data_IF_987642244170
#
_entry.id   IF_987642244170
#
_cell.length_a   1.000
_cell.length_b   1.000
_cell.length_c   1.000
_cell.angle_alpha   90.00
_cell.angle_beta   90.00
_cell.angle_gamma   90.00
#
_symmetry.space_group_name_H-M   'P 1'
#
loop_
_entity.id
_entity.type
_entity.pdbx_description
1 polymer ?
#
# COMPACT_ATOMS: atom_id res chain seq x y z
N UNK A 1 -13.78 17.17 5.67
CA UNK A 1 -14.50 17.01 4.38
C UNK A 1 -13.66 16.38 3.23
N UNK A 2 -12.99 17.24 2.84
CA UNK A 2 -11.96 16.81 1.67
C UNK A 2 -10.96 15.66 1.87
N UNK A 3 -10.30 15.76 3.44
CA UNK A 3 -9.18 14.53 3.65
C UNK A 3 -9.65 13.13 3.46
N UNK A 4 -10.76 13.26 4.19
CA UNK A 4 -11.74 11.91 4.26
C UNK A 4 -12.02 11.37 3.61
N UNK A 5 -12.38 12.14 2.18
CA UNK A 5 -12.85 11.67 0.99
C UNK A 5 -11.56 11.41 0.06
N UNK A 6 -10.40 12.02 0.51
CA UNK A 6 -9.31 11.57 -0.53
C UNK A 6 -8.68 10.44 0.30
N UNK A 7 -8.43 10.52 1.16
CA UNK A 7 -8.40 9.23 2.16
C UNK A 7 -9.35 7.86 1.71
N UNK A 8 -10.60 8.09 1.13
CA UNK A 8 -11.49 6.57 1.11
C UNK A 8 -11.19 6.71 -0.38
N UNK A 9 -10.99 7.13 -1.44
CA UNK A 9 -10.67 7.26 -2.58
C UNK A 9 -9.43 6.22 -2.79
N UNK A 10 -8.42 6.65 -1.92
CA UNK A 10 -7.56 6.03 -1.82
C UNK A 10 -7.53 4.53 -1.61
N UNK A 11 -8.39 4.90 -0.72
CA UNK A 11 -8.52 2.86 0.23
C UNK A 11 -9.17 2.11 -0.74
N UNK A 12 -10.15 2.96 -1.68
CA UNK A 12 -10.86 1.95 -2.70
C UNK A 12 -10.18 1.74 -3.84
N UNK A 13 -8.69 2.36 -4.34
CA UNK A 13 -8.38 2.14 -5.48
C UNK A 13 -6.68 0.45 -4.83
N UNK A 14 -6.56 1.37 -3.01
CA UNK A 14 -5.96 -0.16 -2.65
C UNK A 14 -6.75 -1.95 -3.08
N UNK A 15 -8.27 -0.85 -2.43
CA UNK A 15 -9.02 -2.73 -2.23
C UNK A 15 -9.05 -3.18 -3.81
N UNK A 16 -9.22 -2.38 -4.53
CA UNK A 16 -9.27 -2.95 -6.02
C UNK A 16 -8.33 -3.84 -6.45
N UNK A 17 -6.86 -3.64 -5.79
CA UNK A 17 -5.59 -3.93 -6.54
C UNK A 17 -5.75 -5.18 -5.16
N UNK A 18 -6.11 -5.50 -4.06
CA UNK A 18 -5.85 -6.44 -2.95
C UNK A 18 -7.37 -6.94 -3.54
N UNK A 19 -8.27 -6.58 -4.01
CA UNK A 19 -9.35 -7.26 -4.50
C UNK A 19 -9.10 -8.56 -6.23
N UNK A 20 -7.56 -8.16 -6.51
CA UNK A 20 -7.15 -9.08 -7.73
C UNK A 20 -6.06 -10.31 -7.31
N UNK A 21 -5.82 -10.34 -6.06
CA UNK A 21 -5.42 -11.18 -4.84
C UNK A 21 -5.77 -11.44 -3.89
N UNK A 22 -7.16 -12.13 -3.94
CA UNK A 22 -7.60 -12.33 -2.94
C UNK A 22 -6.71 -13.45 -2.09
N UNK A 23 -5.92 -14.53 -1.95
CA UNK A 23 -5.27 -14.84 -1.51
C UNK A 23 -3.81 -14.44 -0.35
N UNK A 24 -4.23 -13.03 -0.71
CA UNK A 24 -3.25 -12.13 0.56
C UNK A 24 -4.41 -11.80 1.50
N UNK A 25 -5.46 -11.61 1.28
CA UNK A 25 -6.41 -10.99 2.30
C UNK A 25 -6.49 -12.07 3.75
N UNK A 26 -5.98 -13.46 3.43
CA UNK A 26 -6.11 -14.34 4.33
C UNK A 26 -5.19 -14.42 5.44
N UNK A 27 -3.91 -13.87 5.42
CA UNK A 27 -2.46 -13.59 6.00
C UNK A 27 -1.79 -12.57 6.03
N UNK A 28 -0.82 -11.82 6.95
CA UNK A 28 -0.22 -10.76 7.26
C UNK A 28 0.46 -10.18 5.85
N UNK A 29 -0.50 -9.06 5.84
CA UNK A 29 0.11 -8.28 4.45
C UNK A 29 0.36 -6.81 5.12
N UNK A 30 1.49 -6.40 4.60
CA UNK A 30 2.25 -4.99 4.51
C UNK A 30 1.94 -4.23 2.98
N UNK A 31 1.42 -2.86 3.18
CA UNK A 31 0.74 -1.91 2.48
C UNK A 31 2.20 -1.19 2.48
N UNK A 32 3.25 -1.02 1.09
CA UNK A 32 3.91 0.24 1.48
C UNK A 32 3.40 1.43 0.61
N UNK A 33 3.17 2.52 1.65
CA UNK A 33 2.92 3.85 0.99
C UNK A 33 3.97 5.13 1.65
N UNK A 34 3.95 5.52 -0.07
CA UNK A 34 5.00 6.61 -0.16
C UNK A 34 4.01 7.96 -0.77
N UNK A 35 4.85 9.41 -0.17
CA UNK A 35 4.40 10.46 -0.03
C UNK A 35 3.43 11.18 1.01
N UNK A 36 3.80 12.71 0.64
CA UNK A 36 3.32 13.85 1.79
C UNK A 36 2.02 13.39 2.57
N UNK A 37 1.49 12.96 1.89
CA UNK A 37 0.10 13.18 2.23
C UNK A 37 -0.44 12.19 3.80
N UNK A 38 0.39 10.72 3.33
CA UNK A 38 0.35 9.46 4.11
C UNK A 38 1.21 10.08 5.36
N UNK A 39 2.48 10.91 4.77
CA UNK A 39 3.37 10.88 6.07
C UNK A 39 2.81 11.99 7.04
N UNK A 40 2.57 13.27 6.42
CA UNK A 40 2.37 14.55 6.87
C UNK A 40 1.12 15.07 7.41
N UNK A 41 0.06 14.35 6.82
CA UNK A 41 -1.44 14.79 6.95
C UNK A 41 -2.70 13.83 8.17
N UNK A 42 -2.49 14.88 9.10
CA UNK A 42 -2.72 14.37 10.54
C UNK A 42 -4.42 13.25 9.67
N UNK A 43 -3.96 12.12 10.42
CA UNK A 43 -4.53 10.97 10.49
C UNK A 43 -5.12 10.49 9.35
N UNK A 44 -4.17 10.43 8.29
CA UNK A 44 -4.65 10.02 6.86
C UNK A 44 -4.72 8.68 6.63
N UNK A 45 -3.63 7.85 7.25
CA UNK A 45 -3.27 6.87 7.73
C UNK A 45 -4.60 6.09 8.32
N UNK A 46 -4.62 6.71 9.10
CA UNK A 46 -6.30 5.88 10.07
C UNK A 46 -7.54 6.09 9.05
N UNK A 47 -7.67 7.18 8.56
CA UNK A 47 -8.37 7.53 7.55
C UNK A 47 -8.69 6.38 6.70
N UNK A 48 -8.06 6.03 5.84
CA UNK A 48 -7.40 5.13 4.60
C UNK A 48 -7.83 3.81 5.19
N UNK A 49 -7.03 3.48 6.28
CA UNK A 49 -7.21 2.08 7.46
C UNK A 49 -8.62 1.82 7.35
N UNK A 50 -9.61 2.73 7.77
CA UNK A 50 -10.75 3.05 7.88
C UNK A 50 -11.87 2.62 6.97
N UNK A 51 -10.91 3.25 5.57
CA UNK A 51 -11.94 3.07 4.33
C UNK A 51 -11.83 1.88 3.58
N UNK A 52 -10.76 1.30 3.93
CA UNK A 52 -9.95 -0.16 3.81
C UNK A 52 -11.19 -1.38 4.60
N UNK A 53 -11.22 -0.83 5.59
CA UNK A 53 -12.50 -1.63 6.57
C UNK A 53 -13.61 -1.59 6.63
N UNK A 54 -14.40 -0.93 5.51
CA UNK A 54 -15.57 -0.27 5.44
C UNK A 54 -15.77 -1.15 3.81
N UNK A 55 -14.54 -1.21 3.23
CA UNK A 55 -14.78 -2.03 2.08
C UNK A 55 -14.74 -3.44 2.13
N UNK A 56 -13.68 -4.59 2.69
CA UNK A 56 -13.66 -5.57 3.25
C UNK A 56 -14.18 -6.29 4.70
N UNK A 57 -14.00 -5.10 5.19
CA UNK A 57 -14.85 -5.86 6.96
C UNK A 57 -13.34 -5.78 7.89
N UNK A 58 -14.08 -5.33 9.20
CA UNK A 58 -13.02 -4.96 10.20
C UNK A 58 -12.34 -6.82 10.39
N UNK A 59 -12.85 -7.60 10.17
CA UNK A 59 -12.10 -9.38 10.23
C UNK A 59 -11.22 -9.56 9.47
N UNK A 60 -11.30 -8.54 8.33
CA UNK A 60 -10.58 -9.19 6.92
C UNK A 60 -9.49 -7.99 7.64
N UNK A 61 -9.25 -6.93 7.86
CA UNK A 61 -8.71 -5.86 7.90
C UNK A 61 -7.50 -5.87 8.90
N UNK A 62 -8.20 -5.56 10.23
CA UNK A 62 -7.53 -5.46 11.16
C UNK A 62 -6.86 -6.64 11.99
N UNK A 63 -5.46 -6.34 12.26
CA UNK A 63 -4.41 -7.56 12.64
C UNK A 63 -3.60 -8.35 11.46
N UNK A 64 -3.91 -8.09 10.01
CA UNK A 64 -3.55 -8.91 8.47
C UNK A 64 -3.05 -7.72 7.88
N UNK A 65 -3.78 -7.00 7.72
CA UNK A 65 -3.52 -5.21 6.81
C UNK A 65 -2.73 -4.31 7.44
N UNK A 66 -1.56 -3.86 7.37
CA UNK A 66 -0.36 -3.21 7.43
C UNK A 66 -0.21 -2.13 6.54
N UNK A 67 -0.24 -0.43 6.95
CA UNK A 67 -0.02 0.31 5.94
C UNK A 67 1.67 0.96 6.41
N UNK A 68 2.32 0.69 5.61
CA UNK A 68 4.03 0.94 5.88
C UNK A 68 4.34 2.49 5.44
N UNK A 69 5.29 3.22 5.71
CA UNK A 69 5.98 4.00 5.20
C UNK A 69 6.93 3.90 4.12
N UNK A 70 7.09 3.77 3.08
CA UNK A 70 8.10 3.36 2.45
C UNK A 70 9.10 4.58 1.79
N UNK A 71 9.71 4.92 2.65
CA UNK A 71 10.43 6.04 2.30
C UNK A 71 11.86 5.76 1.30
N UNK A 72 11.77 6.23 0.25
CA UNK A 72 12.20 6.57 -1.27
C UNK A 72 12.07 5.33 -1.39
N UNK A 73 10.66 4.77 -1.38
CA UNK A 73 10.16 3.27 -2.98
C UNK A 73 11.11 3.58 -3.96
N UNK A 74 10.94 5.24 -4.85
CA UNK A 74 11.82 5.09 -6.09
C UNK A 74 12.94 5.16 -6.36
N UNK A 75 14.05 5.64 -5.51
CA UNK A 75 15.40 5.74 -5.50
C UNK A 75 15.81 4.05 -5.73
N UNK A 76 15.01 3.33 -4.25
CA UNK A 76 15.40 2.41 -3.68
C UNK A 76 15.16 0.85 -5.18
N UNK A 77 13.55 1.35 -5.64
CA UNK A 77 13.37 0.63 -6.92
C UNK A 77 13.73 0.54 -7.70
N UNK A 78 14.29 1.77 -8.74
CA UNK A 78 15.05 2.04 -10.04
C UNK A 78 16.19 1.16 -10.01
N UNK A 79 17.21 1.28 -8.49
CA UNK A 79 18.87 0.52 -8.39
C UNK A 79 18.18 -1.12 -8.53
N UNK A 80 17.50 -1.68 -7.35
CA UNK A 80 17.08 -3.34 -7.76
C UNK A 80 16.58 -3.12 -9.37
N UNK A 81 15.99 -2.50 -9.61
CA UNK A 81 15.38 -3.21 -11.23
C UNK A 81 16.71 -2.85 -12.05
N UNK A 82 17.45 -1.88 -12.03
CA UNK A 82 18.93 -1.90 -12.71
C UNK A 82 19.71 -2.93 -12.11
N UNK A 83 19.93 -3.41 -11.12
CA UNK A 83 20.78 -4.87 -10.69
C UNK A 83 20.13 -5.69 -11.32
N UNK A 84 18.87 -6.30 -11.27
CA UNK A 84 18.13 -7.62 -11.80
C UNK A 84 18.36 -7.29 -13.23
N UNK A 85 18.10 -6.42 -13.95
CA UNK A 85 18.59 -6.35 -15.89
C UNK A 85 19.90 -6.34 -15.60
N UNK A 86 20.94 -6.07 -15.15
CA UNK A 86 22.26 -6.08 -15.25
C UNK A 86 22.51 -7.74 -15.51
N UNK A 87 22.67 -8.16 -14.14
CA UNK A 87 22.49 -10.20 -13.45
C UNK A 87 21.56 -10.65 -15.11
N UNK A 88 20.49 -10.20 -15.60
CA UNK A 88 20.07 -11.06 -16.36
C UNK A 88 20.74 -10.74 -17.59
N UNK A 89 21.71 -9.51 -17.72
CA UNK A 89 22.47 -9.77 -19.10
C UNK A 89 23.75 -10.67 -18.62
N UNK A 90 24.58 -10.67 -17.89
CA UNK A 90 25.26 -11.22 -17.05
C UNK A 90 25.19 -12.77 -17.56
N UNK A 91 23.70 -13.26 -17.31
CA UNK A 91 23.50 -14.83 -17.19
C UNK A 91 23.13 -15.20 -18.76
N UNK A 92 23.67 -14.98 -19.88
CA UNK A 92 22.91 -14.96 -21.27
C UNK A 92 24.75 -14.72 -21.71
#
# INVERSE_FOLDING_TARGET
LVGTRAARLGAASLAATLSRRPDLLGSQLAVGIDGSLFEHYPRFADRLMKGLEEIFGEDVVRGKVSLALAKDGSGVGAALAAMLAAKKRDAN
#
